data_IF_932117249656
#
_entry.id   IF_932117249656
#
_cell.length_a   1.000
_cell.length_b   1.000
_cell.length_c   1.000
_cell.angle_alpha   90.00
_cell.angle_beta   90.00
_cell.angle_gamma   90.00
#
_symmetry.space_group_name_H-M   'P 1'
#
loop_
_entity.id
_entity.type
_entity.pdbx_description
1 polymer ?
#
# COMPACT_ATOMS: atom_id res chain seq x y z
N UNK A 1 -7.63 22.76 2.73
CA UNK A 1 -7.32 22.04 4.26
C UNK A 1 -5.99 21.81 4.46
N UNK A 2 -5.40 22.19 6.09
CA UNK A 2 -4.26 21.61 6.33
C UNK A 2 -4.63 20.25 6.69
N UNK A 3 -3.12 19.35 7.21
CA UNK A 3 -3.22 18.51 7.06
C UNK A 3 -3.75 17.75 8.31
N UNK A 4 -4.49 18.40 9.44
CA UNK A 4 -5.16 18.27 10.83
C UNK A 4 -6.07 18.40 10.26
N UNK A 5 -6.84 19.52 9.40
CA UNK A 5 -8.60 19.33 8.95
C UNK A 5 -8.68 17.96 8.06
N UNK A 6 -7.75 17.73 6.99
CA UNK A 6 -7.61 16.40 6.28
C UNK A 6 -7.91 15.24 7.15
N UNK A 7 -7.08 15.01 8.22
CA UNK A 7 -7.11 13.83 9.10
C UNK A 7 -8.27 14.06 9.88
N UNK A 8 -8.80 14.91 10.33
CA UNK A 8 -10.39 14.94 10.57
C UNK A 8 -11.07 14.67 9.61
N UNK A 9 -10.89 15.29 8.56
CA UNK A 9 -12.24 14.61 7.82
C UNK A 9 -12.38 13.45 7.24
N UNK A 10 -11.32 12.74 7.10
CA UNK A 10 -10.86 11.55 6.47
C UNK A 10 -11.85 10.27 7.37
N UNK A 11 -12.56 9.71 7.27
CA UNK A 11 -13.70 8.94 7.62
C UNK A 11 -13.98 7.82 7.10
N UNK A 12 -13.77 6.56 7.49
CA UNK A 12 -14.84 5.60 6.98
C UNK A 12 -15.69 5.34 6.58
N UNK A 13 -15.78 5.89 5.86
CA UNK A 13 -17.63 6.42 5.15
C UNK A 13 -18.54 5.25 4.68
N UNK A 14 -19.27 4.77 4.92
CA UNK A 14 -19.99 3.38 4.70
C UNK A 14 -21.21 3.66 3.71
N UNK A 15 -21.41 4.34 3.19
CA UNK A 15 -22.63 4.80 2.69
C UNK A 15 -22.64 6.38 1.87
N UNK A 16 -22.51 6.45 0.49
CA UNK A 16 -22.55 7.46 -0.49
C UNK A 16 -23.73 8.06 -0.70
N UNK A 17 -23.76 9.47 -1.21
CA UNK A 17 -24.70 9.87 -2.12
C UNK A 17 -24.69 9.45 -3.63
N UNK A 18 -25.56 9.10 -4.06
CA UNK A 18 -25.36 8.80 -5.56
C UNK A 18 -26.04 10.27 -6.36
N UNK A 19 -26.62 11.08 -5.74
CA UNK A 19 -26.63 12.18 -6.86
C UNK A 19 -25.84 13.14 -6.73
N UNK A 20 -24.62 13.05 -5.63
CA UNK A 20 -23.59 13.83 -5.91
C UNK A 20 -22.30 12.87 -6.49
N UNK A 21 -21.97 13.18 -7.62
CA UNK A 21 -20.69 12.51 -7.97
C UNK A 21 -19.24 13.17 -7.91
N UNK A 22 -18.42 12.17 -8.11
CA UNK A 22 -16.83 12.96 -8.28
C UNK A 22 -16.64 12.63 -9.48
N UNK A 23 -15.42 13.57 -9.51
CA UNK A 23 -15.16 13.68 -10.55
C UNK A 23 -13.63 12.68 -10.84
N UNK A 24 -13.62 12.08 -11.75
CA UNK A 24 -12.85 10.73 -12.19
C UNK A 24 -11.39 10.97 -12.34
N UNK A 25 -11.26 12.43 -12.80
CA UNK A 25 -10.02 13.10 -12.88
C UNK A 25 -8.98 13.05 -11.63
N UNK A 26 -10.03 13.80 -11.22
CA UNK A 26 -9.46 14.13 -9.69
C UNK A 26 -9.17 12.82 -8.91
N UNK A 27 -10.50 11.77 -8.97
CA UNK A 27 -9.41 10.52 -8.37
C UNK A 27 -8.33 10.15 -8.78
N UNK A 28 -7.71 10.18 -10.33
CA UNK A 28 -6.70 9.90 -10.81
C UNK A 28 -5.64 10.61 -10.16
N UNK A 29 -5.47 11.31 -10.54
CA UNK A 29 -5.22 12.99 -9.71
C UNK A 29 -4.36 12.05 -8.39
N UNK A 30 -5.50 11.80 -7.20
CA UNK A 30 -4.96 11.04 -6.21
C UNK A 30 -4.40 9.60 -6.15
N UNK A 31 -4.63 8.90 -7.19
CA UNK A 31 -3.74 8.27 -7.62
C UNK A 31 -2.30 8.35 -8.00
N UNK A 32 -2.05 9.39 -8.79
CA UNK A 32 -0.72 9.71 -8.93
C UNK A 32 -0.10 10.38 -7.80
N UNK A 33 -0.60 10.87 -7.01
CA UNK A 33 -0.32 11.25 -5.48
C UNK A 33 0.35 10.11 -4.68
N UNK A 34 -0.61 9.32 -4.94
CA UNK A 34 -0.37 7.85 -4.13
C UNK A 34 1.20 6.87 -4.14
N UNK A 35 1.43 7.32 -5.50
CA UNK A 35 2.47 6.56 -5.82
C UNK A 35 3.49 7.20 -5.57
N UNK A 36 3.50 8.38 -4.77
CA UNK A 36 4.88 9.30 -3.99
C UNK A 36 4.91 8.44 -2.68
N UNK A 37 3.74 7.46 -1.96
CA UNK A 37 3.85 6.71 -0.70
C UNK A 37 5.51 5.83 -0.99
N UNK A 38 6.60 6.04 0.49
CA UNK A 38 7.62 5.24 0.93
C UNK A 38 7.28 3.79 0.43
N UNK A 39 7.97 3.02 -0.35
CA UNK A 39 8.29 1.88 -0.32
C UNK A 39 9.38 1.49 -0.37
N UNK A 40 9.57 -0.34 -0.01
CA UNK A 40 10.69 -1.12 0.53
C UNK A 40 11.62 -0.95 -0.97
N UNK A 41 12.93 -0.28 -0.75
CA UNK A 41 13.82 -0.40 -1.68
C UNK A 41 13.24 -0.11 -3.07
N UNK A 42 12.26 0.96 -2.96
CA UNK A 42 12.07 1.67 -4.22
C UNK A 42 11.05 0.55 -5.24
N UNK A 43 10.94 -0.62 -5.18
CA UNK A 43 10.22 -1.80 -5.93
C UNK A 43 8.61 -1.45 -6.30
N UNK A 44 8.34 -0.45 -5.95
CA UNK A 44 6.74 -0.30 -6.34
C UNK A 44 6.03 -1.20 -7.14
N UNK A 45 5.88 -2.65 -5.93
CA UNK A 45 5.25 -3.73 -6.48
C UNK A 45 3.41 -3.40 -6.15
N UNK A 46 3.35 -2.54 -6.75
CA UNK A 46 2.03 -2.24 -6.83
C UNK A 46 1.32 -2.10 -8.00
N UNK A 47 -0.08 -2.02 -7.87
CA UNK A 47 -0.94 -1.51 -9.24
C UNK A 47 -1.97 -0.97 -8.60
N UNK A 48 -2.82 0.07 -9.26
CA UNK A 48 -4.08 0.60 -9.08
C UNK A 48 -5.08 1.10 -10.11
N UNK A 49 -6.31 -0.13 -9.72
CA UNK A 49 -7.07 0.28 -11.04
C UNK A 49 -8.74 0.71 -10.38
N UNK A 50 -8.63 1.71 -10.73
CA UNK A 50 -9.79 2.79 -10.78
C UNK A 50 -10.78 2.25 -11.87
N UNK A 51 -11.94 1.84 -11.12
CA UNK A 51 -13.25 1.31 -11.69
C UNK A 51 -14.85 2.66 -11.30
N UNK A 52 -15.09 2.79 -12.68
CA UNK A 52 -16.03 3.70 -13.21
C UNK A 52 -16.75 3.25 -14.11
N UNK A 53 -16.74 2.19 -14.79
CA UNK A 53 -17.52 1.32 -15.19
C UNK A 53 -19.01 0.94 -14.35
N UNK A 54 -20.40 1.27 -14.10
CA UNK A 54 -21.17 0.78 -13.83
C UNK A 54 -21.29 -0.31 -13.48
N UNK A 55 -21.37 -1.35 -14.62
CA UNK A 55 -22.26 -2.62 -14.91
C UNK A 55 -20.47 -3.47 -14.22
N UNK A 56 -18.96 -3.13 -14.31
CA UNK A 56 -18.30 -4.26 -12.97
C UNK A 56 -18.36 -3.18 -11.88
N UNK A 57 -18.84 -1.84 -11.21
CA UNK A 57 -18.86 -1.75 -10.33
C UNK A 57 -19.97 -2.87 -9.57
N UNK A 58 -20.83 -2.92 -10.39
CA UNK A 58 -21.80 -4.17 -9.28
C UNK A 58 -20.94 -4.96 -9.53
N UNK A 59 -20.57 -5.86 -10.04
CA UNK A 59 -20.09 -7.23 -9.88
C UNK A 59 -19.07 -7.10 -9.25
N UNK A 60 -18.22 -5.73 -8.69
CA UNK A 60 -17.23 -5.62 -7.64
C UNK A 60 -17.82 -5.39 -6.29
N UNK A 61 -18.92 -5.06 -6.11
CA UNK A 61 -19.78 -4.69 -4.90
C UNK A 61 -19.77 -5.91 -4.30
N UNK A 62 -20.64 -7.17 -5.67
CA UNK A 62 -21.10 -8.46 -4.63
C UNK A 62 -19.54 -9.29 -4.47
N UNK A 63 -18.75 -8.88 -5.15
CA UNK A 63 -17.27 -9.53 -4.61
C UNK A 63 -17.12 -8.94 -3.02
N UNK A 64 -17.22 -7.94 -2.73
CA UNK A 64 -17.38 -7.17 -1.65
C UNK A 64 -18.30 -7.30 -0.80
N UNK A 65 -18.88 -8.35 -0.76
CA UNK A 65 -19.81 -9.15 0.09
C UNK A 65 -21.52 -7.69 0.28
N UNK A 66 -21.54 -7.31 -0.21
CA UNK A 66 -22.52 -6.29 -0.88
C UNK A 66 -22.68 -5.78 -0.14
N UNK A 67 -21.79 -5.10 0.69
CA UNK A 67 -21.22 -4.08 1.21
C UNK A 67 -21.94 -2.49 1.14
N UNK A 68 -22.65 -1.91 1.99
CA UNK A 68 -22.94 -0.95 1.02
C UNK A 68 -21.64 0.32 0.97
N UNK A 69 -20.82 0.78 1.75
CA UNK A 69 -19.81 1.24 0.76
C UNK A 69 -19.51 0.78 -0.44
N UNK A 70 -19.38 -0.33 -0.79
CA UNK A 70 -19.02 -0.84 -2.37
C UNK A 70 -20.28 -0.88 -3.01
N UNK A 71 -21.23 -0.75 -2.72
CA UNK A 71 -22.78 -0.93 -3.56
C UNK A 71 -23.80 0.51 -3.34
N UNK A 72 -22.86 1.93 -2.76
CA UNK A 72 -23.54 3.32 -2.72
C UNK A 72 -22.08 3.91 -3.36
N UNK A 73 -21.06 3.55 -3.84
CA UNK A 73 -20.02 4.06 -4.27
C UNK A 73 -20.08 5.03 -5.80
N UNK A 74 -19.77 5.78 -5.65
CA UNK A 74 -19.35 6.46 -7.58
C UNK A 74 -18.48 6.13 -8.17
N UNK A 75 -17.29 5.82 -7.41
CA UNK A 75 -15.93 5.06 -7.47
C UNK A 75 -15.83 3.96 -7.03
N UNK A 76 -15.14 2.71 -7.45
CA UNK A 76 -14.27 1.81 -6.48
C UNK A 76 -12.70 1.68 -6.67
N UNK A 77 -11.69 1.75 -6.08
CA UNK A 77 -10.42 1.98 -6.66
C UNK A 77 -9.75 0.47 -5.69
N UNK A 78 -9.11 -0.41 -6.42
CA UNK A 78 -8.72 -1.54 -5.85
C UNK A 78 -7.26 -1.64 -6.32
N UNK A 79 -6.15 -1.59 -4.84
CA UNK A 79 -4.85 -1.72 -4.64
C UNK A 79 -4.43 -2.69 -4.67
N UNK A 80 -3.69 -3.33 -5.70
CA UNK A 80 -3.27 -4.56 -6.12
C UNK A 80 -1.97 -4.86 -5.99
N UNK A 81 -1.57 -5.58 -5.09
CA UNK A 81 -0.01 -6.22 -4.99
C UNK A 81 0.55 -7.06 -6.12
N UNK A 82 1.91 -6.49 -6.71
CA UNK A 82 2.45 -7.00 -7.98
C UNK A 82 3.93 -7.54 -7.64
N UNK A 83 3.80 -8.97 -6.24
CA UNK A 83 4.83 -9.21 -6.13
C UNK A 83 5.76 -9.57 -7.40
N UNK A 84 5.42 -10.48 -8.25
CA UNK A 84 5.25 -10.90 -9.62
C UNK A 84 6.20 -10.04 -10.64
N UNK A 85 6.23 -8.80 -10.26
CA UNK A 85 6.99 -8.04 -11.28
C UNK A 85 8.05 -7.75 -10.58
N UNK A 86 8.58 -8.12 -9.78
CA UNK A 86 9.77 -8.09 -8.78
C UNK A 86 11.19 -7.89 -9.80
N UNK A 87 11.16 -8.94 -10.53
CA UNK A 87 12.62 -9.00 -12.24
C UNK A 87 12.20 -7.60 -12.02
N UNK A 88 11.26 -7.41 -13.38
CA UNK A 88 10.81 -6.05 -14.11
C UNK A 88 11.23 -5.07 -13.25
N UNK A 89 10.69 -4.59 -12.13
CA UNK A 89 10.31 -3.54 -11.22
C UNK A 89 12.51 -3.33 -10.54
N UNK A 90 12.63 -4.58 -10.54
CA UNK A 90 14.41 -4.05 -9.81
C UNK A 90 15.11 -3.68 -11.16
N UNK A 91 14.89 -4.17 -12.10
CA UNK A 91 15.72 -3.68 -13.30
C UNK A 91 15.55 -1.89 -13.96
N UNK A 92 14.20 -1.47 -13.88
CA UNK A 92 13.80 -0.30 -13.88
C UNK A 92 14.35 0.43 -12.73
N UNK A 93 14.20 -0.02 -11.86
CA UNK A 93 14.86 0.96 -10.55
C UNK A 93 16.93 0.94 -10.50
N UNK A 94 17.03 0.08 -11.23
CA UNK A 94 18.66 -0.28 -11.18
C UNK A 94 18.76 0.48 -12.32
N UNK A 95 18.34 0.65 -13.41
CA UNK A 95 18.61 1.71 -14.40
C UNK A 95 18.21 3.06 -14.10
N UNK A 96 16.97 3.72 -13.24
CA UNK A 96 16.95 4.77 -13.05
C UNK A 96 18.38 5.19 -12.04
N UNK A 97 18.65 4.44 -10.91
CA UNK A 97 19.75 4.61 -9.83
C UNK A 97 21.00 4.57 -11.04
N UNK A 98 21.61 4.08 -11.28
CA UNK A 98 22.56 4.05 -12.62
C UNK A 98 22.76 5.74 -13.31
N UNK A 99 21.43 6.01 -13.89
CA UNK A 99 21.53 7.35 -14.46
C UNK A 99 21.36 8.28 -13.34
N UNK A 100 21.04 8.42 -12.03
CA UNK A 100 20.85 9.17 -11.18
C UNK A 100 22.14 9.21 -10.29
N UNK A 101 22.85 7.79 -10.27
CA UNK A 101 24.95 8.07 -10.05
C UNK A 101 25.37 8.86 -10.65
N UNK A 102 24.88 8.92 -12.12
CA UNK A 102 25.76 9.45 -12.82
C UNK A 102 26.06 10.90 -12.89
N UNK A 103 24.73 11.11 -13.22
CA UNK A 103 24.18 12.68 -12.56
C UNK A 103 24.57 13.48 -11.29
N UNK A 104 24.21 12.61 -10.28
CA UNK A 104 24.21 13.58 -9.13
C UNK A 104 25.83 13.06 -8.02
N UNK A 105 27.02 11.99 -8.67
CA UNK A 105 27.95 11.51 -7.57
C UNK A 105 29.10 12.09 -8.75
N UNK A 106 30.41 12.48 -7.76
CA UNK A 106 31.41 12.46 -8.10
C UNK A 106 31.85 11.16 -8.83
N UNK A 107 32.84 11.44 -9.64
CA UNK A 107 33.19 10.48 -10.68
C UNK A 107 33.79 9.63 -9.99
N UNK A 108 35.17 9.94 -9.14
CA UNK A 108 35.64 8.68 -8.69
C UNK A 108 34.79 7.50 -7.93
N UNK A 109 33.61 8.29 -7.17
CA UNK A 109 32.71 7.09 -6.65
C UNK A 109 31.87 6.29 -7.70
N UNK A 110 31.59 6.68 -8.95
CA UNK A 110 30.31 6.49 -9.48
C UNK A 110 30.57 4.60 -9.81
N UNK A 111 31.64 4.17 -10.13
CA UNK A 111 31.79 3.10 -10.87
C UNK A 111 31.58 2.09 -9.43
N UNK A 112 32.02 2.47 -8.29
CA UNK A 112 31.90 1.69 -6.79
C UNK A 112 30.10 1.68 -6.74
N UNK A 113 29.32 3.25 -6.77
CA UNK A 113 28.43 3.04 -6.24
C UNK A 113 27.48 2.06 -7.28
N UNK A 114 27.91 1.87 -9.01
CA UNK A 114 27.10 1.26 -9.95
C UNK A 114 27.41 -0.20 -9.28
N UNK A 115 28.06 -0.38 -9.19
CA UNK A 115 28.74 -1.78 -8.94
C UNK A 115 27.95 -2.70 -7.69
N UNK A 116 27.29 -1.48 -6.27
CA UNK A 116 26.88 -1.94 -5.31
C UNK A 116 25.37 -1.85 -5.80
N UNK A 117 24.97 -1.18 -6.78
CA UNK A 117 23.48 -1.13 -7.29
C UNK A 117 23.29 -2.21 -7.99
N UNK A 118 24.10 -2.44 -8.82
CA UNK A 118 24.22 -3.45 -9.43
C UNK A 118 24.20 -5.13 -8.67
N UNK A 119 25.17 -5.03 -7.69
CA UNK A 119 24.57 -6.32 -6.78
C UNK A 119 23.41 -6.70 -6.28
N UNK A 120 22.69 -4.89 -5.32
CA UNK A 120 21.37 -4.53 -4.54
C UNK A 120 20.44 -5.45 -6.08
N UNK A 121 19.97 -3.93 -6.81
CA UNK A 121 18.71 -4.93 -7.17
C UNK A 121 19.19 -5.72 -8.25
N UNK A 122 20.72 -6.32 -9.43
CA UNK A 122 20.41 -7.12 -10.30
C UNK A 122 20.41 -8.44 -9.45
N UNK A 123 20.99 -8.64 -8.43
CA UNK A 123 20.90 -10.20 -7.31
C UNK A 123 20.11 -10.11 -5.92
N UNK A 124 20.18 -9.53 -5.26
CA UNK A 124 19.98 -9.39 -3.88
C UNK A 124 18.08 -9.23 -3.47
N UNK A 125 17.93 -8.13 -4.25
CA UNK A 125 16.38 -8.16 -4.44
C UNK A 125 15.35 -9.24 -5.32
N UNK A 126 16.19 -9.54 -6.66
CA UNK A 126 15.72 -10.51 -7.34
C UNK A 126 15.31 -12.04 -6.52
N UNK A 127 16.33 -12.28 -5.73
CA UNK A 127 16.91 -13.29 -4.86
C UNK A 127 15.63 -13.16 -3.28
N UNK A 128 15.67 -11.90 -2.82
CA UNK A 128 14.88 -11.90 -1.78
C UNK A 128 13.41 -12.11 -2.00
N UNK A 129 12.33 -11.37 -3.35
CA UNK A 129 11.23 -11.45 -3.91
C UNK A 129 10.58 -12.47 -4.81
N UNK A 130 11.62 -13.51 -4.98
CA UNK A 130 11.44 -14.58 -5.77
C UNK A 130 10.69 -15.45 -4.51
N UNK A 131 9.45 -16.62 -5.61
CA UNK A 131 8.78 -17.41 -4.68
C UNK A 131 8.74 -18.49 -5.30
N UNK A 132 9.19 -19.83 -4.85
CA UNK A 132 9.30 -21.21 -4.71
C UNK A 132 8.52 -22.08 -3.76
N UNK A 133 7.56 -21.93 -3.90
CA UNK A 133 6.38 -23.49 -3.18
C UNK A 133 7.24 -23.08 -1.73
N UNK A 134 7.82 -21.97 -0.97
CA UNK A 134 8.16 -21.59 0.35
C UNK A 134 9.40 -22.25 0.27
N UNK A 135 10.15 -23.07 -0.20
CA UNK A 135 11.20 -23.70 -0.16
C UNK A 135 12.55 -22.09 -0.20
N UNK A 136 12.37 -21.76 -0.94
CA UNK A 136 13.39 -20.65 -0.91
C UNK A 136 13.22 -19.51 0.00
N UNK A 137 12.30 -19.62 0.98
CA UNK A 137 11.93 -19.08 1.62
C UNK A 137 12.30 -19.52 2.89
N UNK A 138 12.33 -20.98 2.99
CA UNK A 138 13.38 -21.42 4.40
C UNK A 138 14.90 -21.84 4.44
N UNK A 139 15.17 -21.66 2.98
CA UNK A 139 16.62 -21.54 2.61
C UNK A 139 17.10 -19.88 3.41
N UNK A 140 16.36 -18.84 2.92
CA UNK A 140 16.87 -17.83 3.24
C UNK A 140 16.62 -18.08 4.84
N UNK A 141 15.47 -17.99 5.28
CA UNK A 141 15.32 -17.93 6.87
C UNK A 141 16.88 -18.88 7.28
N UNK A 142 16.93 -20.09 7.03
CA UNK A 142 18.13 -21.07 7.74
C UNK A 142 19.74 -20.12 7.40
N UNK A 143 19.82 -19.46 6.55
CA UNK A 143 20.95 -18.54 5.74
C UNK A 143 21.08 -17.02 6.53
N UNK A 144 20.07 -16.82 7.03
CA UNK A 144 19.64 -15.57 7.80
C UNK A 144 20.38 -15.49 9.08
N UNK A 145 19.39 -16.64 9.79
CA UNK A 145 19.64 -17.21 11.23
C UNK A 145 21.48 -17.43 11.36
N UNK A 146 21.72 -17.98 10.88
CA UNK A 146 23.23 -18.55 10.48
C UNK A 146 24.27 -17.37 10.72
N UNK A 147 23.82 -16.24 9.35
CA UNK A 147 24.45 -15.41 9.52
C UNK A 147 24.30 -14.37 10.99
N UNK A 148 23.14 -14.04 11.07
CA UNK A 148 22.52 -13.92 12.78
C UNK A 148 23.67 -13.97 13.91
N UNK A 149 24.24 -15.12 14.02
CA UNK A 149 24.93 -15.39 15.23
C UNK A 149 26.11 -14.69 15.19
N UNK A 150 26.85 -14.48 13.78
CA UNK A 150 28.16 -13.03 14.03
C UNK A 150 28.00 -11.82 13.52
N UNK A 151 26.70 -11.85 12.71
CA UNK A 151 26.32 -10.38 13.06
C UNK A 151 25.28 -9.92 12.85
N UNK A 152 24.35 -8.69 13.44
CA UNK A 152 23.00 -8.20 12.75
C UNK A 152 22.51 -8.28 11.43
N UNK A 153 21.65 -9.54 11.50
CA UNK A 153 20.99 -9.29 10.15
C UNK A 153 19.27 -9.49 10.13
N UNK A 154 18.59 -9.08 8.89
CA UNK A 154 17.14 -9.39 8.57
C UNK A 154 16.58 -11.08 8.55
N UNK A 155 15.83 -11.00 9.69
CA UNK A 155 15.03 -12.52 10.21
C UNK A 155 13.52 -12.59 9.56
N UNK A 156 13.21 -11.93 9.09
CA UNK A 156 12.03 -12.02 8.56
C UNK A 156 12.24 -11.92 7.04
N UNK A 157 12.59 -13.06 6.65
CA UNK A 157 12.69 -12.83 4.80
C UNK A 157 12.39 -14.61 4.30
N UNK A 158 11.51 -15.03 5.20
CA UNK A 158 10.71 -15.89 4.15
C UNK A 158 9.78 -15.44 2.75
N UNK A 159 9.09 -16.36 2.34
CA UNK A 159 8.16 -16.04 1.83
C UNK A 159 7.09 -15.13 1.78
N UNK A 160 6.39 -15.31 3.11
CA UNK A 160 5.38 -14.66 4.01
C UNK A 160 5.59 -13.47 4.06
N UNK A 161 6.89 -13.21 4.57
CA UNK A 161 7.46 -11.96 5.23
C UNK A 161 7.18 -11.52 3.82
N UNK A 162 7.49 -11.27 3.08
CA UNK A 162 8.31 -10.97 1.60
C UNK A 162 6.54 -10.39 0.96
N UNK A 163 5.38 -11.37 1.12
CA UNK A 163 4.12 -10.62 1.04
C UNK A 163 3.68 -9.29 1.51
N UNK A 164 4.18 -9.84 3.34
CA UNK A 164 3.59 -8.97 4.14
C UNK A 164 4.63 -7.76 3.65
N UNK A 165 6.44 -7.62 3.32
CA UNK A 165 5.83 -6.07 3.30
C UNK A 165 5.81 -5.23 1.81
N UNK A 166 5.39 -6.43 0.73
CA UNK A 166 4.14 -5.87 -0.40
C UNK A 166 3.60 -5.43 -0.13
N UNK A 167 2.48 -5.91 0.64
CA UNK A 167 1.48 -5.42 1.02
C UNK A 167 2.00 -4.46 2.14
N UNK A 168 2.31 -4.07 2.56
CA UNK A 168 2.75 -2.55 3.74
C UNK A 168 3.23 -1.74 2.76
N UNK A 169 3.97 -1.62 1.78
CA UNK A 169 4.29 -0.75 0.54
C UNK A 169 3.09 -0.17 0.29
N UNK A 170 2.05 -1.35 -0.54
CA UNK A 170 0.70 -1.23 -1.32
C UNK A 170 -0.15 -0.31 0.04
N UNK A 171 0.00 -0.39 0.99
CA UNK A 171 -0.86 -0.07 2.29
C UNK A 171 -0.38 1.67 2.65
N UNK A 172 0.99 1.91 2.69
CA UNK A 172 1.36 2.96 2.25
C UNK A 172 0.87 3.97 1.13
N UNK A 173 0.54 3.25 0.18
CA UNK A 173 0.14 3.97 -1.02
C UNK A 173 -1.27 4.47 -0.69
N UNK A 174 -2.47 3.05 -0.61
CA UNK A 174 -3.44 3.64 -0.05
C UNK A 174 -4.04 4.39 0.86
N UNK A 175 -3.14 4.39 2.22
CA UNK A 175 -3.07 5.78 2.72
C UNK A 175 -3.02 6.82 2.10
N UNK A 176 -1.66 7.08 1.38
CA UNK A 176 -1.42 8.39 0.43
C UNK A 176 -2.77 8.79 -0.08
N UNK A 177 -3.34 7.80 -1.08
CA UNK A 177 -4.34 8.27 -1.60
C UNK A 177 -5.53 8.46 -1.14
N UNK A 178 -5.73 7.70 0.40
CA UNK A 178 -7.25 8.28 1.30
C UNK A 178 -7.01 9.81 1.42
N UNK A 179 -5.73 9.88 2.06
CA UNK A 179 -5.73 11.37 2.52
C UNK A 179 -5.51 12.10 1.47
N UNK A 180 -4.88 12.13 0.24
CA UNK A 180 -5.39 12.80 -1.45
C UNK A 180 -6.69 13.28 -1.74
N UNK A 181 -7.48 11.93 -1.55
CA UNK A 181 -9.08 12.09 -1.25
C UNK A 181 -9.30 13.01 -0.29
N UNK A 182 -9.30 13.02 0.40
CA UNK A 182 -10.01 13.87 1.65
C UNK A 182 -9.26 15.24 1.42
N UNK A 183 -8.57 15.78 1.19
CA UNK A 183 -7.73 17.18 0.56
C UNK A 183 -9.01 17.42 -0.24
N UNK A 184 -9.69 16.82 -1.55
CA UNK A 184 -9.92 16.99 -2.30
C UNK A 184 -11.92 16.95 -1.53
N UNK A 185 -11.82 16.83 -0.93
CA UNK A 185 -13.32 16.69 -0.21
C UNK A 185 -13.94 15.35 -0.42
N UNK A 186 -13.23 14.66 -1.16
CA UNK A 186 -14.04 12.92 -0.87
C UNK A 186 -13.73 12.63 -0.16
N UNK A 187 -15.01 11.56 -0.05
CA UNK A 187 -14.66 10.43 1.10
C UNK A 187 -14.64 9.03 0.57
N UNK A 188 -13.93 8.10 1.72
CA UNK A 188 -13.50 6.73 0.91
C UNK A 188 -13.89 5.54 2.06
N UNK A 189 -13.73 4.51 1.92
CA UNK A 189 -13.76 3.84 3.07
C UNK A 189 -13.02 2.41 2.72
N UNK A 190 -11.77 2.04 3.16
CA UNK A 190 -10.89 0.94 3.07
C UNK A 190 -11.42 -0.63 3.51
N UNK A 191 -12.26 -1.54 2.54
CA UNK A 191 -12.31 -2.89 2.88
C UNK A 191 -10.92 -4.07 2.44
N UNK A 192 -11.31 -4.47 3.97
CA UNK A 192 -10.62 -5.69 3.57
C UNK A 192 -11.34 -7.19 3.69
N UNK A 193 -12.65 -7.00 3.67
CA UNK A 193 -13.41 -7.88 3.73
C UNK A 193 -14.17 -8.46 2.50
N UNK A 194 -13.66 -9.16 1.04
CA UNK A 194 -14.05 -9.38 -0.12
C UNK A 194 -13.56 -10.48 -0.21
N UNK A 195 -14.52 -11.11 -1.12
CA UNK A 195 -14.21 -12.52 -1.95
C UNK A 195 -12.72 -12.35 -3.24
N UNK A 196 -11.63 -12.56 -2.67
CA UNK A 196 -10.08 -11.96 -3.50
C UNK A 196 -10.24 -13.00 -4.52
N UNK A 197 -10.81 -14.35 -4.54
CA UNK A 197 -10.73 -15.08 -5.92
C UNK A 197 -11.76 -14.61 -6.92
N UNK A 198 -12.99 -13.99 -6.95
CA UNK A 198 -14.43 -13.31 -8.02
C UNK A 198 -13.31 -11.97 -7.84
N UNK A 199 -12.60 -11.39 -7.51
CA UNK A 199 -12.21 -9.86 -7.94
C UNK A 199 -10.98 -9.84 -8.60
N UNK A 200 -10.26 -10.64 -8.40
CA UNK A 200 -9.18 -11.01 -9.48
C UNK A 200 -9.08 -11.53 -10.87
N UNK A 201 -10.79 -11.80 -10.75
CA UNK A 201 -11.25 -12.69 -11.81
C UNK A 201 -11.79 -11.48 -12.79
N UNK A 202 -12.79 -10.84 -11.82
CA UNK A 202 -13.27 -9.54 -12.47
C UNK A 202 -12.09 -8.89 -13.09
N UNK A 203 -11.14 -8.15 -12.29
CA UNK A 203 -10.32 -7.71 -12.66
C UNK A 203 -9.03 -8.17 -13.78
N UNK A 204 -9.06 -9.37 -14.29
CA UNK A 204 -7.87 -10.54 -14.99
C UNK A 204 -6.66 -10.21 -14.34
N UNK A 205 -6.48 -10.22 -13.25
CA UNK A 205 -5.03 -10.27 -12.95
C UNK A 205 -4.38 -11.45 -12.98
N UNK A 206 -3.35 -11.01 -12.80
CA UNK A 206 -2.45 -12.53 -13.22
C UNK A 206 -2.08 -13.44 -11.74
N UNK A 207 -1.75 -14.71 -12.04
CA UNK A 207 -2.03 -15.19 -10.71
C UNK A 207 -1.21 -15.33 -9.95
N UNK A 208 0.54 -14.39 -10.34
CA UNK A 208 1.02 -14.01 -9.15
C UNK A 208 0.89 -12.68 -8.00
N UNK A 209 -0.56 -11.69 -8.73
CA UNK A 209 -0.81 -10.68 -7.83
C UNK A 209 -1.79 -10.43 -7.06
N UNK A 210 -1.47 -9.78 -5.57
CA UNK A 210 -2.52 -10.16 -4.83
C UNK A 210 -3.66 -8.21 -5.30
N UNK A 211 -4.66 -8.92 -3.93
CA UNK A 211 -5.25 -7.59 -3.79
C UNK A 211 -5.06 -7.16 -2.01
N UNK A 212 -4.63 -5.91 -1.92
CA UNK A 212 -4.62 -5.03 -0.85
C UNK A 212 -5.51 -4.66 -0.33
N UNK A 213 -6.32 -3.94 -0.52
CA UNK A 213 -7.72 -3.04 -0.05
C UNK A 213 -8.04 -3.17 -1.71
N UNK A 214 -9.97 -2.81 -1.16
CA UNK A 214 -10.66 -2.05 -2.12
C UNK A 214 -11.08 -0.88 -1.13
N UNK A 215 -11.27 0.22 -2.11
CA UNK A 215 -11.82 1.57 -1.85
C UNK A 215 -12.91 2.22 -2.26
N UNK A 216 -13.86 2.59 -2.04
CA UNK A 216 -15.16 2.69 -2.54
C UNK A 216 -14.98 4.49 -1.60
N UNK A 217 -15.60 5.00 -3.24
CA UNK A 217 -14.77 6.80 -3.41
C UNK A 217 -16.33 7.29 -3.16
N UNK A 218 -16.67 8.23 -2.88
CA UNK A 218 -17.91 9.04 -3.45
C UNK A 218 -17.58 10.39 -2.53
N UNK A 219 -18.70 11.07 -2.18
CA UNK A 219 -19.56 11.79 -1.30
C UNK A 219 -20.41 11.37 0.14
N UNK A 220 -20.37 11.30 1.32
CA UNK A 220 -20.86 10.84 2.42
C UNK A 220 -22.84 11.29 2.14
N UNK A 221 -23.44 10.34 2.37
CA UNK A 221 -25.19 10.49 2.46
C UNK A 221 -25.23 11.02 3.81
N UNK A 222 -24.75 12.07 4.07
CA UNK A 222 -25.25 13.04 5.26
C UNK A 222 -24.67 12.26 6.59
N UNK A 223 -25.17 12.33 7.11
CA UNK A 223 -24.38 10.94 8.75
C UNK A 223 -24.42 9.80 8.60
N UNK A 224 -25.79 9.33 7.33
CA UNK A 224 -25.98 8.10 7.36
C UNK A 224 -24.48 6.70 6.88
N UNK A 225 -23.85 7.77 6.35
CA UNK A 225 -22.55 6.77 6.27
C UNK A 225 -21.26 7.01 7.37
N UNK A 226 -21.55 7.57 8.54
CA UNK A 226 -20.56 7.77 9.63
C UNK A 226 -21.36 7.12 10.87
N UNK A 227 -20.87 6.55 11.55
CA UNK A 227 -21.12 5.86 12.45
C UNK A 227 -20.61 6.33 13.69
N UNK A 228 -21.25 7.74 14.72
CA UNK A 228 -20.93 8.27 15.75
C UNK A 228 -19.40 9.16 15.64
N UNK A 229 -18.44 9.38 16.66
CA UNK A 229 -17.34 9.73 16.61
C UNK A 229 -16.42 8.87 16.56
N UNK A 230 -15.07 9.51 16.63
CA UNK A 230 -14.33 8.40 16.26
C UNK A 230 -13.09 8.13 17.40
N UNK A 231 -13.78 6.75 17.97
CA UNK A 231 -12.81 6.01 18.88
C UNK A 231 -11.32 5.82 18.78
N UNK A 232 -10.76 5.98 19.95
CA UNK A 232 -8.98 6.07 20.08
C UNK A 232 -9.40 5.21 21.34
N UNK A 233 -8.52 4.48 21.58
CA UNK A 233 -7.59 3.66 22.74
C UNK A 233 -6.32 4.53 23.22
N UNK A 234 -6.55 5.89 23.26
CA UNK A 234 -5.03 6.61 23.65
C UNK A 234 -5.08 5.82 24.86
N UNK A 235 -5.17 4.65 25.88
CA UNK A 235 -4.30 4.27 27.11
C UNK A 235 -2.95 3.36 26.35
N UNK A 236 -3.73 2.58 25.40
CA UNK A 236 -2.59 1.63 24.68
C UNK A 236 -1.45 2.57 23.92
N UNK A 237 -1.65 3.63 23.65
CA UNK A 237 -0.58 4.51 23.02
C UNK A 237 0.68 4.36 23.75
N UNK A 238 1.52 3.90 23.99
CA UNK A 238 3.30 4.23 24.21
C UNK A 238 4.04 5.24 23.56
N UNK A 239 4.66 6.34 24.11
CA UNK A 239 5.60 6.81 23.49
C UNK A 239 6.31 6.71 24.31
N UNK A 240 7.69 6.68 23.59
CA UNK A 240 9.24 6.27 24.26
C UNK A 240 9.66 7.50 23.70
N UNK A 241 10.43 8.30 25.19
CA UNK A 241 10.44 9.85 25.14
C UNK A 241 12.48 9.73 25.08
N UNK A 242 12.49 8.57 25.92
CA UNK A 242 14.35 8.53 25.42
C UNK A 242 14.67 6.62 26.31
N UNK A 243 15.70 6.49 26.18
CA UNK A 243 15.89 5.35 26.46
C UNK A 243 15.69 4.24 27.26
N UNK A 244 14.43 4.92 28.18
CA UNK A 244 14.46 3.82 29.30
C UNK A 244 12.33 4.43 30.40
N UNK A 245 11.94 5.41 29.39
CA UNK A 245 10.47 5.76 29.91
C UNK A 245 9.85 5.61 29.29
N UNK A 246 8.79 4.38 28.97
CA UNK A 246 7.51 4.51 28.18
C UNK A 246 6.94 5.37 29.02
N UNK A 247 6.12 6.49 28.33
CA UNK A 247 4.71 7.01 28.65
C UNK A 247 3.80 6.65 28.41
N UNK A 248 2.70 6.33 28.91
CA UNK A 248 1.26 6.29 28.67
C UNK A 248 0.64 7.54 28.70
N UNK A 249 -0.25 8.12 27.20
CA UNK A 249 -0.64 9.18 27.58
C UNK A 249 -1.82 8.91 28.40
N UNK A 250 -1.80 10.40 29.13
CA UNK A 250 -2.64 10.43 30.26
C UNK A 250 -4.11 10.79 29.49
N UNK A 251 -5.35 9.30 30.40
CA UNK A 251 -6.64 9.46 29.67
C UNK A 251 -7.07 10.75 30.08
N UNK A 252 -7.46 11.89 29.30
CA UNK A 252 -8.60 13.02 29.25
C UNK A 252 -9.65 12.49 29.84
N UNK A 253 -9.78 12.55 31.04
CA UNK A 253 -11.10 12.63 31.92
C UNK A 253 -12.57 13.20 31.38
#
# INVERSE_FOLDING_TARGET
MNLEEVLNFRRSVRRYDKNKPIDPEKVKHCLELATLAPNSSNMQLWEFYQITNPGLMAKVSEACLGQSAASTASEIVVFVTRQDLYKKRAKFVLDFEEGNIRRNSPKERQEKRIRDRKLYYGKLMPFIYARFFGLLGLFRVILARTISLFRPMMLEVSECDMRVTVNKSCALAAQTFMIAMANEGYDTCPLEGFDSRRMKKLLKLPHGAGINMVIPCGIRDGNKGIWGERGRDRKSTRLNSSHEFVSRMPSSA
#
